data_IF_116042660318
#
_entry.id   IF_116042660318
#
_cell.length_a   1.000
_cell.length_b   1.000
_cell.length_c   1.000
_cell.angle_alpha   90.00
_cell.angle_beta   90.00
_cell.angle_gamma   90.00
#
_symmetry.space_group_name_H-M   'P 1'
#
loop_
_entity.id
_entity.type
_entity.pdbx_description
1 polymer ?
#
# COMPACT_ATOMS: atom_id res chain seq x y z
N UNK A 1 3.45 -6.33 15.32
CA UNK A 1 2.47 -5.29 14.15
C UNK A 1 3.46 -4.46 14.09
N UNK A 2 5.05 -4.12 14.49
CA UNK A 2 5.86 -2.88 14.02
C UNK A 2 6.12 -2.75 12.83
N UNK A 3 6.29 -3.62 11.39
CA UNK A 3 6.91 -3.82 10.52
C UNK A 3 5.91 -3.31 9.31
N UNK A 4 4.60 -3.71 9.35
CA UNK A 4 3.36 -3.37 8.83
C UNK A 4 3.46 -1.84 8.81
N UNK A 5 3.08 -1.15 9.88
CA UNK A 5 2.92 -0.03 10.04
C UNK A 5 4.15 0.97 9.47
N UNK A 6 5.53 0.63 10.11
CA UNK A 6 6.60 1.64 8.92
C UNK A 6 6.53 0.82 7.61
N UNK A 7 5.96 -0.23 7.07
CA UNK A 7 6.43 -0.42 5.21
C UNK A 7 5.45 0.57 4.51
N UNK A 8 4.62 0.43 5.68
CA UNK A 8 3.00 0.97 4.92
C UNK A 8 3.25 2.47 5.31
N UNK A 9 3.84 3.15 6.17
CA UNK A 9 3.77 4.10 7.11
C UNK A 9 2.52 4.88 7.40
N UNK A 10 2.05 4.49 8.12
CA UNK A 10 0.44 4.54 8.81
C UNK A 10 0.22 5.31 9.86
N UNK A 11 1.15 6.02 10.24
CA UNK A 11 0.86 6.78 11.44
C UNK A 11 0.70 8.39 10.96
N UNK A 12 -0.22 8.44 9.80
CA UNK A 12 -0.80 9.45 9.17
C UNK A 12 -2.01 9.40 9.15
N UNK A 13 -2.82 11.18 9.03
CA UNK A 13 -4.60 11.42 8.83
C UNK A 13 -4.92 10.52 7.53
N UNK A 14 -4.39 9.59 7.01
CA UNK A 14 -4.99 9.50 5.65
C UNK A 14 -5.81 8.59 5.49
N UNK A 15 -6.85 7.84 6.49
CA UNK A 15 -7.96 7.33 6.21
C UNK A 15 -9.34 7.75 6.47
N UNK A 16 -9.48 9.09 6.28
CA UNK A 16 -10.80 9.81 5.99
C UNK A 16 -11.09 9.34 4.12
N UNK A 17 -10.10 9.30 3.35
CA UNK A 17 -10.20 9.24 2.03
C UNK A 17 -11.33 7.69 2.10
N UNK A 18 -10.41 6.84 2.55
CA UNK A 18 -11.00 5.85 2.35
C UNK A 18 -12.18 5.03 2.98
N UNK A 19 -12.89 5.86 3.69
CA UNK A 19 -14.04 5.62 4.21
C UNK A 19 -15.78 5.58 3.42
N UNK A 20 -15.44 6.33 2.12
CA UNK A 20 -16.13 5.77 0.89
C UNK A 20 -15.58 6.18 0.11
N UNK A 21 -15.95 4.65 -1.17
CA UNK A 21 -15.87 4.12 -2.10
C UNK A 21 -15.10 2.99 -2.24
N UNK A 22 -14.56 2.69 -0.92
CA UNK A 22 -13.91 1.85 -0.74
C UNK A 22 -12.39 1.90 -0.30
N UNK A 23 -11.42 1.10 -0.07
CA UNK A 23 -10.11 0.83 0.64
C UNK A 23 -9.05 0.51 -0.49
N UNK A 24 -9.57 -0.08 -1.68
CA UNK A 24 -8.61 -0.62 -2.66
C UNK A 24 -8.67 -0.46 -3.88
N UNK A 25 -8.14 -0.44 -4.95
CA UNK A 25 -8.28 0.01 -6.15
C UNK A 25 -8.80 1.38 -6.36
N UNK A 26 -8.33 2.35 -5.84
CA UNK A 26 -8.83 4.09 -6.10
C UNK A 26 -7.37 4.49 -7.06
N UNK A 27 -7.67 5.30 -8.28
CA UNK A 27 -7.25 5.71 -8.95
C UNK A 27 -7.17 7.54 -8.13
N UNK A 28 -8.00 8.02 -7.16
CA UNK A 28 -8.00 9.38 -7.32
C UNK A 28 -6.87 9.90 -5.96
N UNK A 29 -6.66 8.48 -5.26
CA UNK A 29 -5.88 8.73 -4.09
C UNK A 29 -5.13 7.54 -4.16
N UNK A 30 -3.22 7.84 -4.05
CA UNK A 30 -2.71 6.72 -3.65
C UNK A 30 -2.79 6.17 -2.31
N UNK A 31 -2.96 5.43 -1.73
CA UNK A 31 -2.64 4.91 -0.63
C UNK A 31 -1.30 4.08 -0.83
N UNK A 32 -0.70 3.59 0.60
CA UNK A 32 0.55 3.09 0.66
C UNK A 32 0.65 1.60 0.49
N UNK A 33 -0.72 1.13 0.59
CA UNK A 33 -0.96 0.11 0.31
C UNK A 33 -1.30 -0.84 -0.75
N UNK A 34 -1.43 0.25 -1.61
CA UNK A 34 -1.60 0.06 -3.26
C UNK A 34 -0.49 0.22 -4.23
N UNK A 35 0.41 0.69 -3.63
CA UNK A 35 2.33 0.82 -4.57
C UNK A 35 2.39 -0.76 -4.20
N UNK A 36 3.11 -0.83 -5.86
CA UNK A 36 3.22 -2.25 -6.45
C UNK A 36 4.62 -1.81 -6.40
N UNK A 37 6.06 -1.35 -5.18
CA UNK A 37 7.25 -1.29 -5.47
C UNK A 37 8.16 -2.54 -5.03
N UNK A 38 7.13 -3.60 -4.40
CA UNK A 38 7.81 -4.89 -4.64
C UNK A 38 8.05 -6.15 -5.36
N UNK A 39 7.41 -5.03 -6.77
CA UNK A 39 7.36 -5.78 -8.68
C UNK A 39 9.16 -6.83 -8.41
N UNK A 40 9.91 -5.94 -8.49
CA UNK A 40 11.03 -6.30 -9.18
C UNK A 40 11.64 -7.13 -7.83
N UNK A 41 11.75 -7.04 -6.70
CA UNK A 41 12.27 -8.08 -5.74
C UNK A 41 11.39 -9.13 -5.75
N UNK A 42 10.23 -9.51 -5.96
CA UNK A 42 8.97 -10.50 -5.98
C UNK A 42 9.51 -11.12 -7.24
N UNK A 43 10.00 -10.58 -8.48
CA UNK A 43 10.04 -11.13 -10.32
C UNK A 43 11.47 -12.15 -9.72
N UNK A 44 12.86 -11.68 -9.50
CA UNK A 44 13.75 -11.78 -8.55
C UNK A 44 13.74 -13.08 -7.42
N UNK A 45 13.15 -12.93 -6.80
CA UNK A 45 13.12 -14.31 -6.14
C UNK A 45 12.26 -15.36 -6.26
N UNK A 46 11.11 -15.29 -7.33
CA UNK A 46 10.59 -15.73 -8.13
C UNK A 46 11.21 -16.68 -9.71
N UNK A 47 11.77 -16.17 -9.99
CA UNK A 47 13.61 -16.29 -11.06
C UNK A 47 12.82 -16.34 -12.21
N UNK A 48 11.69 -15.13 -12.21
CA UNK A 48 10.77 -14.67 -13.37
C UNK A 48 11.26 -13.22 -13.90
#
# INVERSE_FOLDING_TARGET
PYYIIKRLNLIQPIYKKSACYGHFGREDFVFPWEVTDAIADLKTAAKI
#
